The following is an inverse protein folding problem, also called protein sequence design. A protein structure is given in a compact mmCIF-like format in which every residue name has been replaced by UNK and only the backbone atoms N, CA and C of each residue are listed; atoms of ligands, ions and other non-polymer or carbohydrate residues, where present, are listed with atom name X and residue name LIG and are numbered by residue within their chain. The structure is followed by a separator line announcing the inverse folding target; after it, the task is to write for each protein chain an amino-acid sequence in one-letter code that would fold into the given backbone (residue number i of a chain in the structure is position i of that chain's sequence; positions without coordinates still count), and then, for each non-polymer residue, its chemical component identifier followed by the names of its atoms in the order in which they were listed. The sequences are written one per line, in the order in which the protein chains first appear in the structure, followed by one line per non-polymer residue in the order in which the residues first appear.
data_IF_854963387610
#
_entry.id   IF_854963387610
#
_cell.length_a   1.000
_cell.length_b   1.000
_cell.length_c   1.000
_cell.angle_alpha   90.00
_cell.angle_beta   90.00
_cell.angle_gamma   90.00
#
_symmetry.space_group_name_H-M   'P 1'
#
loop_
_entity.id
_entity.type
_entity.pdbx_description
1 polymer ?
#
# COMPACT_ATOMS: atom_id res chain seq x y z
N UNK A 1 -10.87 20.04 -5.35
CA UNK A 1 -12.16 19.28 -5.79
C UNK A 1 -11.08 18.02 -4.59
N UNK A 2 -12.12 17.41 -4.23
CA UNK A 2 -10.89 16.26 -3.30
C UNK A 2 -11.35 14.77 -4.30
N UNK A 3 -10.20 14.34 -4.37
CA UNK A 3 -9.80 13.08 -5.24
C UNK A 3 -10.38 12.42 -4.35
N UNK A 4 -11.55 11.31 -5.14
CA UNK A 4 -12.11 10.32 -5.04
C UNK A 4 -11.27 9.13 -4.92
N UNK A 5 -11.72 8.26 -3.57
CA UNK A 5 -10.70 7.21 -2.86
C UNK A 5 -10.46 6.11 -4.38
N UNK A 6 -9.01 5.59 -4.35
CA UNK A 6 -8.80 4.88 -5.51
C UNK A 6 -8.98 3.26 -5.36
N UNK A 7 -9.47 3.27 -3.96
CA UNK A 7 -9.40 1.32 -3.61
C UNK A 7 -8.50 1.61 -2.13
N UNK A 8 -9.03 0.29 -0.99
CA UNK A 8 -8.55 0.35 0.29
C UNK A 8 -7.84 -1.32 0.23
N UNK A 9 -6.30 -1.01 0.55
CA UNK A 9 -5.90 -2.00 0.84
C UNK A 9 -5.21 -2.24 2.37
N UNK A 10 -5.66 -3.68 2.82
CA UNK A 10 -5.50 -3.53 4.09
C UNK A 10 -4.26 -5.15 4.22
N UNK A 11 -3.64 -4.27 4.93
CA UNK A 11 -1.94 -5.24 5.41
C UNK A 11 -1.71 -4.88 6.90
N UNK A 12 -1.74 -6.66 7.41
CA UNK A 12 -1.25 -6.66 8.65
C UNK A 12 0.63 -6.42 8.95
N UNK A 13 1.09 -5.42 9.46
CA UNK A 13 1.90 -5.13 9.53
C UNK A 13 2.41 -4.41 10.92
N UNK A 14 3.68 -4.88 11.09
CA UNK A 14 4.20 -4.14 12.60
C UNK A 14 4.39 -2.64 12.00
N UNK A 15 3.97 -1.39 13.31
CA UNK A 15 4.49 -0.12 12.69
C UNK A 15 5.89 -0.07 12.29
N UNK A 16 6.06 0.51 11.38
CA UNK A 16 7.05 1.08 10.78
C UNK A 16 8.22 0.07 9.82
N UNK A 17 7.35 -1.35 9.80
CA UNK A 17 7.79 -1.90 8.83
C UNK A 17 7.14 -2.00 7.36
N UNK A 18 7.18 -0.98 6.85
CA UNK A 18 6.40 -0.79 5.20
C UNK A 18 8.00 -1.26 4.60
N UNK A 19 7.77 -2.47 3.84
CA UNK A 19 8.72 -2.70 3.02
C UNK A 19 8.91 -3.09 2.29
N UNK A 20 9.20 -3.50 0.77
CA UNK A 20 8.82 -3.88 -0.53
C UNK A 20 8.90 -4.88 -0.62
N UNK A 21 8.84 -6.47 0.31
CA UNK A 21 8.84 -7.32 0.41
C UNK A 21 7.54 -8.19 0.37
N UNK A 22 6.57 -8.87 -0.61
CA UNK A 22 5.32 -9.66 -0.33
C UNK A 22 5.14 -9.62 1.16
N UNK A 23 3.82 -9.25 1.94
CA UNK A 23 2.29 -8.56 0.67
C UNK A 23 2.88 -6.96 0.57
N UNK A 24 3.43 -6.32 0.91
CA UNK A 24 3.23 -4.74 1.06
C UNK A 24 3.95 -4.14 -0.53
N UNK A 25 5.46 -4.71 -0.78
CA UNK A 25 5.66 -4.28 -2.12
C UNK A 25 4.64 -4.89 -3.72
N UNK A 26 4.10 -5.85 -3.68
CA UNK A 26 2.75 -6.13 -4.41
C UNK A 26 1.85 -5.58 -4.61
N UNK A 27 1.07 -5.15 -3.44
CA UNK A 27 0.02 -4.83 -2.84
C UNK A 27 0.22 -2.93 -3.32
N UNK A 28 1.11 -2.38 -2.61
CA UNK A 28 1.39 -0.49 -3.51
C UNK A 28 1.36 -0.86 -4.92
N UNK A 29 2.67 -1.49 -5.50
CA UNK A 29 2.76 -1.36 -6.65
C UNK A 29 1.90 -1.45 -7.69
N UNK A 30 0.88 -2.57 -7.39
CA UNK A 30 -0.48 -2.74 -8.08
C UNK A 30 -1.33 -1.54 -8.14
N UNK A 31 -1.21 -0.59 -7.17
CA UNK A 31 -2.27 0.57 -6.84
C UNK A 31 -0.97 1.94 -7.43
N UNK A 32 0.01 1.36 -8.40
CA UNK A 32 0.98 2.59 -8.22
C UNK A 32 1.20 3.49 -7.59
N UNK A 33 1.33 3.10 -5.79
CA UNK A 33 1.95 3.45 -5.17
C UNK A 33 3.11 3.23 -4.46
N UNK A 34 4.61 4.24 -4.74
CA UNK A 34 5.29 3.74 -3.84
C UNK A 34 5.61 3.54 -2.06
N UNK A 35 6.62 3.11 -2.28
CA UNK A 35 6.69 2.71 -0.78
C UNK A 35 8.64 2.86 -0.30
#
# INVERSE_FOLDING_TARGET
MAKKATGFIKLQLPAGKANPAPPVGPALGQHGVNI
#
